data_IF_201542109018
#
_entry.id   IF_201542109018
#
_cell.length_a   1.000
_cell.length_b   1.000
_cell.length_c   1.000
_cell.angle_alpha   90.00
_cell.angle_beta   90.00
_cell.angle_gamma   90.00
#
_symmetry.space_group_name_H-M   'P 1'
#
loop_
_entity.id
_entity.type
_entity.pdbx_description
1 polymer ?
2 non-polymer ?
3 water ?
#
# COMPACT_ATOMS: atom_id res chain seq x y z
N UNK A 4 21.44 9.78 -4.88
CA UNK A 4 21.55 9.35 -3.46
C UNK A 4 20.72 8.09 -3.21
N UNK A 5 19.44 8.15 -3.52
CA UNK A 5 18.57 6.95 -3.41
C UNK A 5 18.89 5.91 -4.46
N UNK A 6 19.02 4.66 -4.05
CA UNK A 6 19.16 3.64 -5.04
C UNK A 6 17.83 3.01 -5.36
N UNK A 7 17.67 2.63 -6.59
CA UNK A 7 16.45 2.08 -7.06
C UNK A 7 16.70 0.69 -7.63
N UNK A 8 16.43 -0.29 -6.82
CA UNK A 8 16.74 -1.70 -7.13
C UNK A 8 15.53 -2.40 -7.74
N UNK A 9 14.38 -1.88 -7.39
CA UNK A 9 13.09 -2.53 -7.66
C UNK A 9 12.07 -1.53 -8.05
N UNK A 10 11.75 -1.59 -9.32
CA UNK A 10 10.73 -0.74 -9.92
C UNK A 10 9.49 -1.56 -10.18
N UNK A 11 8.37 -1.07 -9.67
CA UNK A 11 7.06 -1.71 -9.92
C UNK A 11 6.17 -0.80 -10.77
N UNK A 12 5.44 -1.44 -11.67
CA UNK A 12 4.61 -0.74 -12.62
C UNK A 12 3.24 -1.36 -12.77
N UNK A 13 2.26 -0.49 -12.70
CA UNK A 13 0.89 -0.86 -12.99
C UNK A 13 0.25 0.20 -13.86
N UNK A 14 -0.48 -0.27 -14.85
CA UNK A 14 -1.19 0.64 -15.78
C UNK A 14 -2.69 0.56 -15.54
N UNK A 15 -3.38 1.62 -15.87
CA UNK A 15 -4.84 1.62 -15.78
C UNK A 15 -5.39 0.35 -16.40
N UNK A 16 -6.21 -0.31 -15.63
CA UNK A 16 -6.86 -1.52 -16.07
C UNK A 16 -8.28 -1.33 -16.58
N UNK A 17 -8.74 -0.08 -16.75
CA UNK A 17 -10.11 0.10 -17.33
C UNK A 17 -10.20 0.54 -18.80
N UNK A 18 -11.39 0.99 -19.17
CA UNK A 18 -11.73 1.46 -20.57
C UNK A 18 -10.57 1.55 -21.57
N UNK A 33 1.51 -3.30 -29.65
CA UNK A 33 2.47 -2.80 -30.63
C UNK A 33 3.45 -1.85 -29.99
N UNK A 34 3.21 -0.56 -30.17
CA UNK A 34 4.00 0.44 -29.47
C UNK A 34 4.17 -0.03 -28.03
N UNK A 35 3.09 -0.62 -27.55
CA UNK A 35 3.06 -1.09 -26.17
C UNK A 35 4.24 -2.01 -26.01
N UNK A 36 4.51 -2.75 -27.06
CA UNK A 36 5.62 -3.67 -27.03
C UNK A 36 6.92 -2.92 -27.20
N UNK A 37 6.82 -1.78 -27.84
CA UNK A 37 8.00 -1.00 -28.15
C UNK A 37 8.39 -0.16 -26.96
N UNK A 38 7.37 0.31 -26.25
CA UNK A 38 7.58 1.17 -25.07
C UNK A 38 8.19 0.35 -23.93
N UNK A 39 7.72 -0.87 -23.90
CA UNK A 39 8.15 -1.90 -22.93
C UNK A 39 9.61 -2.23 -23.04
N UNK A 40 10.06 -2.31 -24.28
CA UNK A 40 11.50 -2.52 -24.57
C UNK A 40 12.30 -1.33 -24.05
N UNK A 41 11.74 -0.15 -24.23
CA UNK A 41 12.43 1.06 -23.75
C UNK A 41 12.53 1.09 -22.23
N UNK A 42 11.46 0.67 -21.59
CA UNK A 42 11.45 0.59 -20.12
C UNK A 42 12.51 -0.41 -19.68
N UNK A 43 12.58 -1.51 -20.41
CA UNK A 43 13.56 -2.59 -20.05
C UNK A 43 15.02 -2.17 -20.29
N UNK A 44 15.19 -1.43 -21.37
CA UNK A 44 16.52 -0.86 -21.67
C UNK A 44 16.90 0.16 -20.59
N UNK A 45 15.93 0.97 -20.19
CA UNK A 45 16.15 2.04 -19.17
C UNK A 45 16.55 1.44 -17.80
N UNK A 46 15.92 0.33 -17.48
CA UNK A 46 16.21 -0.41 -16.25
C UNK A 46 17.64 -0.88 -16.18
N UNK A 47 18.08 -1.43 -17.30
CA UNK A 47 19.48 -1.92 -17.45
C UNK A 47 20.50 -0.78 -17.34
N UNK A 48 20.24 0.23 -18.15
CA UNK A 48 21.10 1.45 -18.21
C UNK A 48 21.20 2.09 -16.82
N UNK A 49 20.11 1.97 -16.08
CA UNK A 49 19.99 2.57 -14.71
C UNK A 49 20.34 1.68 -13.53
N UNK A 50 20.74 0.47 -13.86
CA UNK A 50 21.03 -0.55 -12.82
C UNK A 50 19.82 -0.85 -11.88
N UNK A 51 18.64 -0.88 -12.46
CA UNK A 51 17.42 -1.34 -11.76
C UNK A 51 17.34 -2.87 -11.97
N UNK A 52 17.61 -3.65 -10.94
CA UNK A 52 17.74 -5.14 -11.07
C UNK A 52 16.38 -5.83 -11.27
N UNK A 53 15.35 -5.22 -10.72
CA UNK A 53 14.02 -5.85 -10.71
C UNK A 53 12.95 -4.93 -11.23
N UNK A 54 12.17 -5.48 -12.14
CA UNK A 54 11.05 -4.81 -12.76
C UNK A 54 9.81 -5.64 -12.60
N UNK A 55 8.83 -5.05 -11.93
CA UNK A 55 7.63 -5.76 -11.55
C UNK A 55 6.44 -5.19 -12.26
N UNK A 56 5.73 -6.10 -12.92
CA UNK A 56 4.57 -5.74 -13.78
C UNK A 56 3.33 -6.47 -13.36
N UNK A 57 2.20 -5.78 -13.47
CA UNK A 57 0.91 -6.27 -13.03
C UNK A 57 0.06 -6.65 -14.22
N UNK A 58 -0.13 -7.95 -14.40
CA UNK A 58 -0.90 -8.45 -15.55
C UNK A 58 -2.36 -8.71 -15.22
N UNK A 59 -2.56 -9.56 -14.22
CA UNK A 59 -3.88 -10.06 -13.82
C UNK A 59 -3.91 -10.35 -12.29
N UNK A 60 -4.97 -9.90 -11.67
CA UNK A 60 -5.08 -10.04 -10.23
C UNK A 60 -6.13 -11.02 -9.80
N UNK A 61 -6.17 -11.30 -8.50
CA UNK A 61 -7.16 -12.23 -7.95
C UNK A 61 -8.60 -11.72 -8.13
N UNK A 62 -8.77 -10.42 -7.95
CA UNK A 62 -10.10 -9.75 -8.14
C UNK A 62 -10.57 -9.70 -9.61
N UNK A 63 -9.59 -9.63 -10.51
CA UNK A 63 -9.83 -9.62 -11.97
C UNK A 63 -10.65 -10.84 -12.43
N UNK A 64 -10.66 -11.86 -11.60
CA UNK A 64 -11.48 -13.08 -11.89
C UNK A 64 -12.96 -12.82 -11.91
N UNK A 65 -13.36 -11.67 -11.40
CA UNK A 65 -14.79 -11.31 -11.36
C UNK A 65 -15.17 -10.45 -12.54
N UNK A 66 -14.18 -10.18 -13.36
CA UNK A 66 -14.40 -9.52 -14.66
C UNK A 66 -15.23 -10.39 -15.59
N UNK A 67 -16.00 -9.77 -16.49
CA UNK A 67 -16.70 -10.53 -17.52
C UNK A 67 -15.77 -11.49 -18.23
N UNK A 68 -16.30 -12.64 -18.57
CA UNK A 68 -15.50 -13.71 -19.15
C UNK A 68 -14.81 -13.27 -20.45
N UNK A 69 -15.50 -12.46 -21.24
CA UNK A 69 -14.94 -11.92 -22.51
C UNK A 69 -13.65 -11.08 -22.29
N UNK A 70 -13.63 -10.34 -21.19
CA UNK A 70 -12.50 -9.45 -20.87
C UNK A 70 -11.30 -10.26 -20.43
N UNK A 71 -11.58 -11.23 -19.60
CA UNK A 71 -10.56 -12.19 -19.12
C UNK A 71 -9.90 -12.90 -20.30
N UNK A 72 -10.78 -13.32 -21.19
CA UNK A 72 -10.39 -14.04 -22.44
C UNK A 72 -9.34 -13.28 -23.25
N UNK A 73 -9.63 -12.01 -23.44
CA UNK A 73 -8.80 -11.09 -24.26
C UNK A 73 -7.42 -10.84 -23.63
N UNK A 74 -7.43 -10.65 -22.34
CA UNK A 74 -6.23 -10.43 -21.52
C UNK A 74 -5.25 -11.62 -21.56
N UNK A 75 -5.80 -12.81 -21.44
CA UNK A 75 -5.01 -14.08 -21.51
C UNK A 75 -4.56 -14.33 -22.92
N UNK A 76 -5.35 -13.82 -23.86
CA UNK A 76 -4.99 -13.89 -25.32
C UNK A 76 -3.68 -13.12 -25.54
N UNK A 77 -3.68 -11.91 -25.04
CA UNK A 77 -2.46 -11.03 -25.12
C UNK A 77 -1.29 -11.54 -24.29
N UNK A 78 -1.62 -11.90 -23.07
CA UNK A 78 -0.61 -12.43 -22.15
C UNK A 78 0.17 -13.56 -22.85
N UNK A 79 -0.61 -14.39 -23.51
CA UNK A 79 -0.06 -15.43 -24.35
C UNK A 79 0.92 -14.90 -25.40
N UNK A 80 0.44 -13.89 -26.11
CA UNK A 80 1.27 -13.20 -27.12
C UNK A 80 2.57 -12.73 -26.48
N UNK A 81 2.45 -12.17 -25.29
CA UNK A 81 3.63 -11.64 -24.55
C UNK A 81 4.55 -12.75 -24.07
N UNK A 82 3.95 -13.85 -23.69
CA UNK A 82 4.74 -14.99 -23.23
C UNK A 82 5.62 -15.52 -24.39
N UNK A 83 5.03 -15.52 -25.56
CA UNK A 83 5.73 -15.92 -26.81
C UNK A 83 6.90 -15.00 -27.14
N UNK A 84 6.66 -13.71 -27.10
CA UNK A 84 7.73 -12.68 -27.28
C UNK A 84 8.89 -12.95 -26.35
N UNK A 85 8.52 -13.25 -25.11
CA UNK A 85 9.50 -13.52 -24.03
C UNK A 85 10.25 -14.84 -24.27
N UNK A 86 9.54 -15.81 -24.81
CA UNK A 86 10.18 -17.09 -25.20
C UNK A 86 11.19 -16.83 -26.31
N UNK A 87 10.84 -15.86 -27.13
CA UNK A 87 11.67 -15.46 -28.29
C UNK A 87 12.88 -14.61 -27.89
N UNK A 88 12.54 -13.51 -27.25
CA UNK A 88 13.48 -12.37 -27.03
C UNK A 88 14.19 -12.31 -25.70
N UNK A 89 13.76 -13.07 -24.71
CA UNK A 89 14.25 -12.87 -23.30
C UNK A 89 15.67 -13.34 -23.01
N UNK A 90 15.95 -14.60 -23.28
CA UNK A 90 17.22 -15.21 -22.82
C UNK A 90 18.42 -14.73 -23.58
N UNK A 91 18.15 -14.28 -24.80
CA UNK A 91 19.22 -13.78 -25.70
C UNK A 91 19.57 -12.33 -25.34
N UNK A 92 18.69 -11.73 -24.56
CA UNK A 92 18.94 -10.39 -23.94
C UNK A 92 19.28 -10.46 -22.46
N UNK A 93 19.39 -11.68 -21.97
CA UNK A 93 19.84 -11.93 -20.56
C UNK A 93 18.84 -11.39 -19.52
N UNK A 94 17.58 -11.39 -19.92
CA UNK A 94 16.45 -11.01 -19.06
C UNK A 94 15.79 -12.26 -18.48
N UNK A 95 15.67 -12.27 -17.16
CA UNK A 95 14.97 -13.34 -16.45
C UNK A 95 13.50 -13.00 -16.28
N UNK A 96 12.65 -14.01 -16.44
CA UNK A 96 11.21 -13.88 -16.13
C UNK A 96 10.80 -14.76 -14.95
N UNK A 97 10.09 -14.11 -14.04
CA UNK A 97 9.48 -14.78 -12.89
C UNK A 97 8.02 -14.42 -12.75
N UNK A 98 7.22 -15.45 -12.59
CA UNK A 98 5.80 -15.32 -12.29
C UNK A 98 5.54 -15.34 -10.78
N UNK A 99 4.63 -14.48 -10.35
CA UNK A 99 4.15 -14.47 -8.96
C UNK A 99 2.65 -14.36 -9.03
N UNK A 100 2.01 -14.63 -7.91
CA UNK A 100 0.57 -14.73 -7.86
C UNK A 100 0.20 -16.18 -7.65
N UNK A 101 -1.09 -16.42 -7.57
CA UNK A 101 -1.57 -17.78 -7.35
C UNK A 101 -1.78 -18.43 -8.70
N UNK A 102 -0.76 -19.15 -9.11
CA UNK A 102 -0.67 -19.66 -10.50
C UNK A 102 -1.55 -20.89 -10.67
N UNK A 103 -1.97 -21.45 -9.55
CA UNK A 103 -2.80 -22.69 -9.56
C UNK A 103 -4.18 -22.42 -10.14
N UNK A 104 -4.55 -21.15 -10.21
CA UNK A 104 -5.89 -20.70 -10.75
C UNK A 104 -5.90 -20.57 -12.27
N UNK A 105 -4.74 -20.84 -12.86
CA UNK A 105 -4.55 -20.69 -14.30
C UNK A 105 -4.77 -21.97 -15.09
N UNK A 106 -5.29 -21.81 -16.30
CA UNK A 106 -5.39 -22.95 -17.23
C UNK A 106 -4.02 -23.61 -17.40
N UNK A 107 -4.07 -24.91 -17.64
CA UNK A 107 -2.85 -25.76 -17.84
C UNK A 107 -1.88 -25.23 -18.87
N UNK A 108 -2.42 -24.93 -20.03
CA UNK A 108 -1.62 -24.45 -21.19
C UNK A 108 -0.78 -23.23 -20.80
N UNK A 109 -1.33 -22.40 -19.94
CA UNK A 109 -0.68 -21.14 -19.50
C UNK A 109 0.45 -21.40 -18.54
N UNK A 110 0.11 -22.17 -17.52
CA UNK A 110 1.03 -22.52 -16.42
C UNK A 110 2.34 -23.11 -16.97
N UNK A 111 2.16 -24.05 -17.88
CA UNK A 111 3.29 -24.75 -18.54
C UNK A 111 4.13 -23.78 -19.39
N UNK A 112 3.45 -22.89 -20.08
CA UNK A 112 4.12 -21.92 -20.94
C UNK A 112 4.90 -20.89 -20.11
N UNK A 113 4.32 -20.53 -18.99
CA UNK A 113 5.02 -19.72 -17.95
C UNK A 113 6.27 -20.44 -17.48
N UNK A 114 6.08 -21.69 -17.08
CA UNK A 114 7.18 -22.50 -16.53
C UNK A 114 8.30 -22.62 -17.54
N UNK A 115 7.89 -22.75 -18.78
CA UNK A 115 8.81 -22.88 -19.90
C UNK A 115 9.75 -21.69 -20.00
N UNK A 116 9.16 -20.51 -20.13
CA UNK A 116 10.00 -19.29 -20.31
C UNK A 116 10.79 -19.08 -19.02
N UNK A 117 10.19 -19.45 -17.92
CA UNK A 117 10.86 -19.35 -16.62
C UNK A 117 12.17 -20.15 -16.61
N UNK A 118 12.05 -21.40 -16.99
CA UNK A 118 13.17 -22.34 -17.05
C UNK A 118 14.22 -21.85 -18.04
N UNK A 119 13.73 -21.42 -19.19
CA UNK A 119 14.63 -20.98 -20.27
C UNK A 119 15.45 -19.73 -19.86
N UNK A 120 14.87 -18.93 -18.99
CA UNK A 120 15.51 -17.64 -18.62
C UNK A 120 15.97 -17.59 -17.17
N UNK A 121 15.88 -18.73 -16.51
CA UNK A 121 16.17 -18.86 -15.05
C UNK A 121 17.52 -18.29 -14.66
N UNK A 122 18.44 -18.38 -15.60
CA UNK A 122 19.86 -18.02 -15.34
C UNK A 122 20.26 -16.59 -15.73
N UNK A 123 19.32 -15.91 -16.35
CA UNK A 123 19.58 -14.57 -16.93
C UNK A 123 19.89 -13.53 -15.83
N UNK A 124 20.99 -12.84 -16.08
CA UNK A 124 21.69 -11.97 -15.08
C UNK A 124 21.31 -10.49 -15.06
N UNK A 125 20.88 -9.98 -16.19
CA UNK A 125 20.91 -8.51 -16.48
C UNK A 125 19.69 -7.70 -15.99
N UNK A 126 18.54 -8.34 -16.07
CA UNK A 126 17.29 -7.81 -15.55
C UNK A 126 16.35 -8.96 -15.20
N UNK A 127 15.62 -8.77 -14.11
CA UNK A 127 14.62 -9.73 -13.66
C UNK A 127 13.20 -9.13 -13.73
N UNK A 128 12.42 -9.64 -14.67
CA UNK A 128 11.04 -9.22 -14.87
C UNK A 128 10.08 -10.11 -14.09
N UNK A 129 9.56 -9.51 -13.03
CA UNK A 129 8.56 -10.14 -12.13
C UNK A 129 7.13 -9.87 -12.64
N UNK A 130 6.49 -10.94 -13.05
CA UNK A 130 5.17 -10.86 -13.67
C UNK A 130 4.10 -11.38 -12.71
N UNK A 131 3.27 -10.45 -12.28
CA UNK A 131 2.16 -10.75 -11.38
C UNK A 131 0.89 -11.19 -12.10
N UNK A 132 0.61 -12.47 -11.99
CA UNK A 132 -0.52 -13.12 -12.72
C UNK A 132 -1.40 -13.94 -11.81
N UNK A 133 -2.70 -13.66 -11.87
CA UNK A 133 -3.63 -14.18 -10.88
C UNK A 133 -3.01 -13.92 -9.49
N UNK A 134 -2.56 -12.70 -9.34
CA UNK A 134 -1.84 -12.27 -8.14
C UNK A 134 -2.62 -11.24 -7.34
N UNK A 135 -2.57 -11.41 -6.05
CA UNK A 135 -3.06 -10.37 -5.14
C UNK A 135 -2.16 -10.29 -3.93
N UNK A 136 -2.01 -9.08 -3.40
CA UNK A 136 -1.06 -8.81 -2.29
C UNK A 136 -1.53 -9.49 -1.04
N UNK A 137 -2.83 -9.39 -0.82
CA UNK A 137 -3.43 -9.97 0.38
C UNK A 137 -3.23 -11.50 0.38
N UNK A 138 -3.46 -12.07 -0.78
CA UNK A 138 -3.30 -13.51 -1.01
C UNK A 138 -1.83 -13.89 -0.87
N UNK A 139 -0.95 -13.09 -1.45
CA UNK A 139 0.51 -13.35 -1.34
C UNK A 139 0.89 -13.38 0.15
N UNK A 140 0.37 -12.40 0.86
CA UNK A 140 0.64 -12.27 2.31
C UNK A 140 0.19 -13.49 3.11
N UNK A 141 -1.00 -13.98 2.77
CA UNK A 141 -1.57 -15.20 3.44
C UNK A 141 -0.73 -16.43 3.13
N UNK A 142 -0.35 -16.54 1.88
CA UNK A 142 0.49 -17.65 1.42
C UNK A 142 1.87 -17.61 2.08
N UNK A 143 2.36 -16.42 2.31
CA UNK A 143 3.68 -16.29 2.94
C UNK A 143 3.61 -16.74 4.40
N UNK A 144 2.51 -16.38 5.05
CA UNK A 144 2.28 -16.73 6.47
C UNK A 144 2.16 -18.27 6.68
N UNK A 145 1.55 -18.93 5.72
CA UNK A 145 1.40 -20.38 5.79
C UNK A 145 2.75 -21.08 5.58
N UNK A 146 3.55 -20.55 4.68
CA UNK A 146 4.89 -21.07 4.43
C UNK A 146 5.77 -20.99 5.69
N UNK A 147 5.59 -19.89 6.40
CA UNK A 147 6.33 -19.63 7.65
C UNK A 147 5.90 -20.64 8.72
N UNK A 148 4.60 -20.83 8.79
CA UNK A 148 3.98 -21.81 9.70
C UNK A 148 4.38 -23.25 9.33
N UNK A 149 4.25 -23.56 8.06
CA UNK A 149 4.64 -24.85 7.51
C UNK A 149 6.13 -25.19 7.75
N UNK A 150 6.93 -24.14 7.88
CA UNK A 150 8.40 -24.28 8.14
C UNK A 150 8.75 -24.24 9.63
N UNK A 151 7.73 -24.07 10.44
CA UNK A 151 7.91 -24.05 11.91
C UNK A 151 8.73 -22.85 12.37
N UNK A 152 8.70 -21.82 11.55
CA UNK A 152 9.36 -20.54 11.89
C UNK A 152 8.45 -19.70 12.76
N UNK A 153 9.06 -18.79 13.49
CA UNK A 153 8.32 -17.78 14.25
C UNK A 153 7.63 -16.79 13.30
N UNK A 154 6.40 -16.48 13.61
CA UNK A 154 5.58 -15.61 12.77
C UNK A 154 5.90 -14.16 13.13
N UNK A 155 6.80 -13.60 12.35
CA UNK A 155 7.24 -12.23 12.55
C UNK A 155 7.41 -11.52 11.19
N UNK A 156 7.78 -10.26 11.24
CA UNK A 156 7.94 -9.47 10.00
C UNK A 156 9.00 -9.99 9.04
N UNK A 157 10.15 -10.34 9.58
CA UNK A 157 11.27 -10.78 8.77
C UNK A 157 10.97 -12.09 8.10
N UNK A 158 10.40 -13.01 8.86
CA UNK A 158 10.13 -14.32 8.30
C UNK A 158 9.05 -14.29 7.23
N UNK A 159 8.06 -13.45 7.42
CA UNK A 159 6.98 -13.33 6.46
C UNK A 159 7.50 -12.68 5.18
N UNK A 160 8.30 -11.66 5.33
CA UNK A 160 8.95 -11.04 4.18
C UNK A 160 9.68 -12.05 3.31
N UNK A 161 10.53 -12.83 3.94
CA UNK A 161 11.41 -13.78 3.23
C UNK A 161 10.62 -14.92 2.56
N UNK A 162 9.39 -15.06 2.94
CA UNK A 162 8.52 -16.10 2.36
C UNK A 162 7.48 -15.62 1.37
N UNK A 163 7.50 -14.32 1.12
CA UNK A 163 6.66 -13.74 0.06
C UNK A 163 7.08 -14.34 -1.27
N UNK A 164 6.17 -14.35 -2.23
CA UNK A 164 6.49 -14.74 -3.62
C UNK A 164 7.66 -13.88 -4.12
N UNK A 165 7.66 -12.63 -3.65
CA UNK A 165 8.65 -11.61 -4.01
C UNK A 165 9.12 -10.80 -2.81
N UNK A 166 10.15 -11.29 -2.12
CA UNK A 166 10.64 -10.68 -0.88
C UNK A 166 11.15 -9.24 -0.96
N UNK A 167 11.47 -8.83 -2.16
CA UNK A 167 12.17 -7.54 -2.38
C UNK A 167 11.29 -6.29 -2.24
N UNK A 168 11.70 -5.41 -1.35
CA UNK A 168 11.00 -4.11 -1.16
C UNK A 168 10.98 -3.35 -2.50
N UNK A 169 9.85 -2.74 -2.74
CA UNK A 169 9.65 -1.83 -3.87
C UNK A 169 10.21 -0.48 -3.47
N UNK A 170 11.08 0.03 -4.31
CA UNK A 170 11.64 1.39 -4.14
C UNK A 170 10.78 2.44 -4.76
N UNK A 171 10.39 2.13 -6.00
CA UNK A 171 9.44 2.97 -6.77
C UNK A 171 8.25 2.23 -7.36
N UNK A 172 7.08 2.70 -6.97
CA UNK A 172 5.80 2.25 -7.51
C UNK A 172 5.26 3.31 -8.48
N UNK A 173 5.32 2.96 -9.75
CA UNK A 173 4.85 3.80 -10.84
C UNK A 173 3.48 3.36 -11.39
N UNK A 174 2.53 4.25 -11.24
CA UNK A 174 1.20 4.08 -11.87
C UNK A 174 1.19 4.85 -13.20
N UNK A 175 0.94 4.14 -14.28
CA UNK A 175 0.72 4.77 -15.57
C UNK A 175 -0.77 4.71 -15.93
N UNK A 176 -1.41 5.84 -15.82
CA UNK A 176 -2.82 5.96 -16.10
C UNK A 176 -3.39 7.08 -15.26
N UNK A 177 -4.70 7.13 -15.23
CA UNK A 177 -5.40 8.11 -14.37
C UNK A 177 -5.86 7.59 -12.97
N UNK A 178 -5.92 6.28 -12.81
CA UNK A 178 -6.29 5.63 -11.52
C UNK A 178 -5.28 5.95 -10.42
N UNK A 179 -5.78 6.34 -9.27
CA UNK A 179 -4.94 6.65 -8.13
C UNK A 179 -5.13 5.68 -7.00
N UNK A 180 -4.34 4.61 -7.03
CA UNK A 180 -4.54 3.46 -6.14
C UNK A 180 -3.59 2.33 -6.46
N UNK A 181 -3.43 1.40 -5.51
CA UNK A 181 -2.45 0.28 -5.67
C UNK A 181 -3.07 -1.00 -6.15
N UNK A 182 -4.36 -1.04 -5.99
CA UNK A 182 -5.17 -2.18 -6.42
C UNK A 182 -4.53 -3.53 -6.11
N UNK A 183 -4.34 -3.79 -4.83
CA UNK A 183 -3.86 -5.11 -4.33
C UNK A 183 -2.52 -5.54 -4.93
N UNK A 184 -1.72 -4.52 -5.25
CA UNK A 184 -0.42 -4.73 -5.89
C UNK A 184 0.73 -4.52 -4.92
N UNK A 185 1.35 -5.64 -4.54
CA UNK A 185 2.59 -5.60 -3.71
C UNK A 185 2.51 -4.69 -2.46
N UNK A 186 1.40 -4.79 -1.78
CA UNK A 186 1.16 -3.92 -0.59
C UNK A 186 2.27 -4.01 0.47
N UNK A 187 2.63 -5.23 0.80
CA UNK A 187 3.64 -5.45 1.85
C UNK A 187 4.98 -4.80 1.49
N UNK A 188 5.39 -5.11 0.28
CA UNK A 188 6.64 -4.62 -0.30
C UNK A 188 6.68 -3.06 -0.43
N UNK A 189 5.51 -2.49 -0.53
CA UNK A 189 5.37 -1.06 -0.77
C UNK A 189 5.27 -0.20 0.49
N UNK A 190 5.47 -0.81 1.64
CA UNK A 190 5.21 -0.10 2.91
C UNK A 190 5.87 1.28 2.89
N UNK A 191 7.14 1.27 2.48
CA UNK A 191 7.96 2.49 2.30
C UNK A 191 8.37 2.85 0.83
N UNK A 192 7.72 2.21 -0.11
CA UNK A 192 7.91 2.51 -1.52
C UNK A 192 7.47 3.97 -1.86
N UNK A 193 8.31 4.63 -2.63
CA UNK A 193 7.98 5.93 -3.19
C UNK A 193 6.96 5.67 -4.27
N UNK A 194 6.02 6.58 -4.35
CA UNK A 194 4.89 6.41 -5.25
C UNK A 194 4.78 7.55 -6.23
N UNK A 195 4.54 7.19 -7.48
CA UNK A 195 4.49 8.19 -8.55
C UNK A 195 3.40 7.89 -9.55
N UNK A 196 2.50 8.84 -9.69
CA UNK A 196 1.40 8.79 -10.67
C UNK A 196 1.73 9.60 -11.93
N UNK A 197 2.02 8.92 -13.02
CA UNK A 197 2.18 9.59 -14.33
C UNK A 197 0.94 9.40 -15.17
N UNK A 198 0.33 10.52 -15.51
CA UNK A 198 -0.99 10.50 -16.20
C UNK A 198 -0.80 10.57 -17.72
N UNK A 199 -0.82 9.40 -18.30
CA UNK A 199 -0.49 9.20 -19.69
C UNK A 199 -0.83 7.77 -19.98
N UNK A 200 -0.75 7.36 -21.22
CA UNK A 200 -0.91 5.94 -21.51
C UNK A 200 0.51 5.40 -21.53
N UNK A 201 0.64 4.10 -21.51
CA UNK A 201 1.96 3.48 -21.40
C UNK A 201 2.71 3.76 -22.71
N UNK A 202 1.97 3.67 -23.80
CA UNK A 202 2.50 3.84 -25.13
C UNK A 202 3.24 5.14 -25.27
N UNK A 203 2.64 6.16 -24.70
CA UNK A 203 3.11 7.56 -24.86
C UNK A 203 4.39 7.92 -24.11
N UNK A 204 4.93 6.95 -23.40
CA UNK A 204 6.13 7.16 -22.58
C UNK A 204 7.45 6.97 -23.31
N UNK A 205 8.34 7.91 -23.05
CA UNK A 205 9.68 7.95 -23.65
C UNK A 205 10.78 7.63 -22.66
N UNK A 206 11.87 7.10 -23.18
CA UNK A 206 13.09 6.84 -22.36
C UNK A 206 13.46 8.04 -21.50
N UNK A 207 13.40 9.21 -22.11
CA UNK A 207 13.77 10.49 -21.45
C UNK A 207 12.92 10.66 -20.19
N UNK A 208 11.64 10.36 -20.38
CA UNK A 208 10.63 10.50 -19.29
C UNK A 208 10.86 9.47 -18.15
N UNK A 209 10.96 8.21 -18.51
CA UNK A 209 11.39 7.15 -17.56
C UNK A 209 12.61 7.60 -16.77
N UNK A 210 13.65 8.01 -17.48
CA UNK A 210 14.90 8.46 -16.84
C UNK A 210 14.68 9.63 -15.86
N UNK A 211 13.82 10.54 -16.27
CA UNK A 211 13.50 11.75 -15.46
C UNK A 211 12.86 11.42 -14.10
N UNK A 212 11.79 10.65 -14.23
CA UNK A 212 11.04 10.06 -13.13
C UNK A 212 12.01 9.35 -12.17
N UNK A 213 12.89 8.59 -12.77
CA UNK A 213 13.95 7.92 -12.02
C UNK A 213 14.86 8.91 -11.26
N UNK A 214 15.23 9.98 -11.95
CA UNK A 214 16.13 11.03 -11.39
C UNK A 214 15.39 11.69 -10.20
N UNK A 215 14.13 11.93 -10.42
CA UNK A 215 13.28 12.52 -9.42
C UNK A 215 13.26 11.67 -8.12
N UNK A 216 12.96 10.39 -8.31
CA UNK A 216 12.98 9.43 -7.21
C UNK A 216 14.33 9.40 -6.46
N UNK A 217 15.41 9.55 -7.21
CA UNK A 217 16.76 9.50 -6.60
C UNK A 217 17.04 10.65 -5.67
N UNK A 218 16.37 11.75 -5.92
CA UNK A 218 16.60 12.97 -5.10
C UNK A 218 15.57 13.25 -4.06
N UNK A 219 14.57 12.37 -4.02
CA UNK A 219 13.49 12.48 -3.01
C UNK A 219 14.08 12.10 -1.67
N UNK A 220 13.60 12.73 -0.59
CA UNK A 220 14.05 12.35 0.78
C UNK A 220 13.38 11.04 1.26
N UNK A 221 14.17 9.99 1.43
CA UNK A 221 13.64 8.71 1.95
C UNK A 221 14.11 8.46 3.35
N UNK A 222 13.19 8.49 4.29
CA UNK A 222 13.57 8.31 5.70
C UNK A 222 13.37 6.92 6.24
N UNK A 223 12.51 6.17 5.58
CA UNK A 223 12.00 4.87 6.16
C UNK A 223 11.55 4.98 7.63
N UNK A 224 10.93 6.09 7.95
CA UNK A 224 10.48 6.35 9.37
C UNK A 224 11.55 6.89 10.28
N UNK A 225 12.69 7.09 9.67
CA UNK A 225 13.91 7.61 10.31
C UNK A 225 14.53 6.57 11.21
N UNK B 4 -22.39 8.40 -5.86
CA UNK B 4 -22.13 7.10 -6.51
C UNK B 4 -21.14 6.25 -5.69
N UNK B 5 -20.19 6.95 -5.09
CA UNK B 5 -19.22 6.33 -4.15
C UNK B 5 -19.42 6.78 -2.72
N UNK B 6 -19.48 5.78 -1.85
CA UNK B 6 -19.62 6.02 -0.42
C UNK B 6 -18.24 6.11 0.27
N UNK B 7 -18.04 7.20 1.00
CA UNK B 7 -16.82 7.41 1.79
C UNK B 7 -17.09 7.10 3.29
N UNK B 8 -16.84 5.86 3.67
CA UNK B 8 -17.18 5.33 5.02
C UNK B 8 -15.97 5.46 5.98
N UNK B 9 -14.79 5.57 5.37
CA UNK B 9 -13.46 5.50 6.07
C UNK B 9 -12.44 6.37 5.38
N UNK B 10 -12.06 7.42 6.07
CA UNK B 10 -11.05 8.35 5.54
C UNK B 10 -9.78 8.23 6.37
N UNK B 11 -8.67 8.02 5.70
CA UNK B 11 -7.36 7.91 6.39
C UNK B 11 -6.46 9.06 5.96
N UNK B 12 -5.95 9.74 6.97
CA UNK B 12 -5.09 10.91 6.81
C UNK B 12 -3.75 10.74 7.49
N UNK B 13 -2.73 11.07 6.76
CA UNK B 13 -1.37 11.13 7.32
C UNK B 13 -0.73 12.45 6.93
N UNK B 14 0.04 12.99 7.83
CA UNK B 14 0.74 14.25 7.58
C UNK B 14 2.24 14.04 7.56
N UNK B 15 2.95 14.95 6.92
CA UNK B 15 4.41 14.79 6.76
C UNK B 15 5.10 14.54 8.08
N UNK B 16 6.05 13.62 8.04
CA UNK B 16 6.86 13.23 9.22
C UNK B 16 8.22 13.91 9.38
N UNK B 17 8.49 14.91 8.56
CA UNK B 17 9.84 15.54 8.52
C UNK B 17 10.32 16.06 9.89
N UNK B 18 11.51 15.63 10.29
CA UNK B 18 12.28 16.18 11.43
C UNK B 18 11.98 17.65 11.75
N UNK B 35 -1.91 24.53 12.70
CA UNK B 35 -1.43 23.39 13.46
C UNK B 35 -2.54 22.42 13.80
N UNK B 36 -3.38 22.83 14.74
CA UNK B 36 -4.52 21.99 15.18
C UNK B 36 -5.79 22.31 14.38
N UNK B 37 -5.97 23.59 14.13
CA UNK B 37 -7.11 24.12 13.35
C UNK B 37 -7.48 23.17 12.21
N UNK B 38 -6.44 22.75 11.51
CA UNK B 38 -6.58 21.82 10.37
C UNK B 38 -7.20 20.49 10.79
N UNK B 39 -6.99 20.15 12.04
CA UNK B 39 -7.46 18.88 12.61
C UNK B 39 -8.95 18.92 13.01
N UNK B 40 -9.37 20.07 13.51
CA UNK B 40 -10.79 20.28 13.90
C UNK B 40 -11.65 20.46 12.66
N UNK B 41 -11.12 21.28 11.77
CA UNK B 41 -11.74 21.48 10.44
C UNK B 41 -11.95 20.09 9.83
N UNK B 42 -10.93 19.29 10.03
CA UNK B 42 -10.88 17.91 9.53
C UNK B 42 -12.04 17.07 10.09
N UNK B 43 -12.11 17.09 11.40
CA UNK B 43 -13.15 16.33 12.14
C UNK B 43 -14.56 16.86 11.89
N UNK B 44 -14.65 18.17 11.85
CA UNK B 44 -15.93 18.88 11.58
C UNK B 44 -16.51 18.46 10.22
N UNK B 45 -15.63 18.28 9.25
CA UNK B 45 -16.02 17.94 7.85
C UNK B 45 -16.47 16.50 7.66
N UNK B 46 -15.78 15.62 8.37
CA UNK B 46 -16.10 14.15 8.37
C UNK B 46 -17.51 13.88 8.86
N UNK B 47 -17.91 14.86 9.64
CA UNK B 47 -19.21 14.84 10.33
C UNK B 47 -20.33 15.34 9.41
N UNK B 48 -20.20 16.56 8.91
CA UNK B 48 -21.18 17.11 7.92
C UNK B 48 -21.36 16.14 6.77
N UNK B 49 -20.31 15.38 6.55
CA UNK B 49 -20.23 14.46 5.38
C UNK B 49 -20.69 13.05 5.67
N UNK B 50 -20.99 12.80 6.91
CA UNK B 50 -21.45 11.45 7.32
C UNK B 50 -20.35 10.39 7.13
N UNK B 51 -19.13 10.83 7.37
CA UNK B 51 -17.96 9.93 7.37
C UNK B 51 -17.73 9.31 8.75
N UNK B 52 -17.91 8.00 8.82
CA UNK B 52 -18.03 7.31 10.14
C UNK B 52 -16.68 7.11 10.85
N UNK B 53 -15.69 6.76 10.05
CA UNK B 53 -14.34 6.49 10.53
C UNK B 53 -13.26 7.44 9.99
N UNK B 54 -12.65 8.15 10.93
CA UNK B 54 -11.46 8.97 10.64
C UNK B 54 -10.21 8.33 11.25
N UNK B 55 -9.26 8.00 10.38
CA UNK B 55 -8.01 7.35 10.83
C UNK B 55 -6.85 8.24 10.66
N UNK B 56 -6.09 8.37 11.73
CA UNK B 56 -4.93 9.29 11.82
C UNK B 56 -3.63 8.61 12.27
N UNK B 57 -2.52 9.06 11.71
CA UNK B 57 -1.20 8.46 11.97
C UNK B 57 -0.34 9.35 12.84
N UNK B 58 -0.20 8.94 14.09
CA UNK B 58 0.57 9.70 15.10
C UNK B 58 2.03 9.22 15.26
N UNK B 59 2.20 7.91 15.44
CA UNK B 59 3.51 7.30 15.68
C UNK B 59 3.64 5.87 15.15
N UNK B 60 4.59 5.71 14.25
CA UNK B 60 4.89 4.42 13.62
C UNK B 60 5.85 3.58 14.41
N UNK B 61 5.74 2.29 14.18
CA UNK B 61 6.73 1.30 14.72
C UNK B 61 8.21 1.69 14.35
N UNK B 62 8.40 2.19 13.15
CA UNK B 62 9.76 2.58 12.70
C UNK B 62 10.26 3.89 13.34
N UNK B 63 9.31 4.70 13.80
CA UNK B 63 9.62 5.97 14.46
C UNK B 63 10.40 5.76 15.76
N UNK B 64 10.31 4.57 16.31
CA UNK B 64 11.07 4.18 17.54
C UNK B 64 12.56 4.29 17.36
N UNK B 65 12.98 4.43 16.12
CA UNK B 65 14.40 4.52 15.76
C UNK B 65 14.87 5.96 15.59
N UNK B 66 13.95 6.88 15.75
CA UNK B 66 14.29 8.28 15.66
C UNK B 66 15.17 8.58 16.84
N UNK B 67 15.82 9.74 16.81
CA UNK B 67 16.55 10.31 17.94
C UNK B 67 15.62 10.61 19.13
N UNK B 68 16.09 10.24 20.30
CA UNK B 68 15.26 10.23 21.52
C UNK B 68 14.65 11.58 21.90
N UNK B 69 15.11 12.59 21.22
CA UNK B 69 14.74 13.94 21.60
C UNK B 69 13.47 14.24 20.83
N UNK B 70 13.53 13.83 19.57
CA UNK B 70 12.44 13.97 18.59
C UNK B 70 11.22 13.18 19.05
N UNK B 71 11.51 12.16 19.83
CA UNK B 71 10.47 11.21 20.28
C UNK B 71 9.69 11.70 21.51
N UNK B 72 10.45 12.20 22.45
CA UNK B 72 9.88 12.70 23.69
C UNK B 72 9.11 13.94 23.35
N UNK B 73 9.56 14.59 22.32
CA UNK B 73 8.84 15.75 21.83
C UNK B 73 7.49 15.45 21.17
N UNK B 74 7.45 14.33 20.48
CA UNK B 74 6.25 13.86 19.81
C UNK B 74 5.24 13.30 20.78
N UNK B 75 5.72 12.68 21.82
CA UNK B 75 4.83 12.13 22.81
C UNK B 75 4.32 13.22 23.72
N UNK B 76 5.08 14.28 23.78
CA UNK B 76 4.68 15.53 24.47
C UNK B 76 3.47 16.15 23.77
N UNK B 77 3.59 16.22 22.46
CA UNK B 77 2.45 16.66 21.62
C UNK B 77 1.24 15.74 21.79
N UNK B 78 1.51 14.46 21.60
CA UNK B 78 0.48 13.43 21.70
C UNK B 78 -0.33 13.60 22.97
N UNK B 79 0.41 13.73 24.05
CA UNK B 79 -0.18 13.90 25.38
C UNK B 79 -1.12 15.12 25.44
N UNK B 80 -0.68 16.22 24.84
CA UNK B 80 -1.54 17.42 24.71
C UNK B 80 -2.83 17.12 23.89
N UNK B 81 -2.69 16.25 22.91
CA UNK B 81 -3.82 15.84 22.04
C UNK B 81 -4.83 15.00 22.78
N UNK B 82 -4.30 14.12 23.62
CA UNK B 82 -5.14 13.20 24.38
C UNK B 82 -5.96 13.95 25.41
N UNK B 83 -5.32 14.91 26.06
CA UNK B 83 -5.97 15.84 27.02
C UNK B 83 -7.13 16.58 26.37
N UNK B 84 -6.87 17.02 25.16
CA UNK B 84 -7.88 17.72 24.37
C UNK B 84 -9.06 16.78 24.04
N UNK B 85 -8.73 15.54 23.77
CA UNK B 85 -9.74 14.50 23.51
C UNK B 85 -10.68 14.32 24.69
N UNK B 86 -10.09 14.18 25.87
CA UNK B 86 -10.87 13.95 27.11
C UNK B 86 -11.93 15.02 27.31
N UNK B 87 -11.42 16.23 27.30
CA UNK B 87 -12.23 17.43 27.51
C UNK B 87 -13.40 17.51 26.52
N UNK B 88 -13.03 17.52 25.26
CA UNK B 88 -13.95 17.85 24.14
C UNK B 88 -14.57 16.71 23.35
N UNK B 89 -14.12 15.50 23.53
CA UNK B 89 -14.58 14.43 22.63
C UNK B 89 -15.99 14.00 22.94
N UNK B 90 -16.20 13.69 24.21
CA UNK B 90 -17.49 13.14 24.69
C UNK B 90 -18.68 14.07 24.41
N UNK B 91 -18.52 15.33 24.79
CA UNK B 91 -19.61 16.33 24.66
C UNK B 91 -19.92 16.61 23.22
N UNK B 92 -18.91 16.44 22.38
CA UNK B 92 -19.08 16.58 20.91
C UNK B 92 -19.46 15.27 20.23
N UNK B 93 -19.61 14.24 21.04
CA UNK B 93 -20.07 12.92 20.55
C UNK B 93 -19.10 12.24 19.56
N UNK B 94 -17.82 12.43 19.83
CA UNK B 94 -16.74 11.76 19.06
C UNK B 94 -16.10 10.63 19.86
N UNK B 95 -15.88 9.54 19.17
CA UNK B 95 -15.20 8.40 19.78
C UNK B 95 -13.70 8.35 19.42
N UNK B 96 -12.91 7.90 20.38
CA UNK B 96 -11.47 7.66 20.17
C UNK B 96 -11.09 6.21 20.37
N UNK B 97 -10.43 5.67 19.36
CA UNK B 97 -9.87 4.29 19.40
C UNK B 97 -8.42 4.32 19.06
N UNK B 98 -7.63 3.61 19.85
CA UNK B 98 -6.18 3.52 19.58
C UNK B 98 -5.86 2.19 18.93
N UNK B 99 -5.25 2.26 17.77
CA UNK B 99 -4.67 1.08 17.13
C UNK B 99 -3.14 1.16 17.18
N UNK B 100 -2.54 0.00 17.24
CA UNK B 100 -1.08 -0.08 17.16
C UNK B 100 -0.60 -1.12 18.15
N UNK B 101 0.71 -1.30 18.22
CA UNK B 101 1.23 -2.14 19.29
C UNK B 101 1.44 -1.23 20.50
N UNK B 102 0.45 -1.24 21.37
CA UNK B 102 0.32 -0.24 22.46
C UNK B 102 1.20 -0.56 23.65
N UNK B 103 1.68 -1.81 23.68
CA UNK B 103 2.57 -2.32 24.74
C UNK B 103 3.98 -1.71 24.72
N UNK B 104 4.32 -1.06 23.64
CA UNK B 104 5.65 -0.40 23.53
C UNK B 104 5.62 0.91 24.26
N UNK B 105 4.41 1.36 24.50
CA UNK B 105 4.15 2.70 25.13
C UNK B 105 4.35 2.69 26.65
N UNK B 106 4.79 3.84 27.12
CA UNK B 106 4.90 4.10 28.57
C UNK B 106 3.52 3.95 29.21
N UNK B 107 3.53 3.62 30.48
CA UNK B 107 2.28 3.33 31.22
C UNK B 107 1.42 4.58 31.33
N UNK B 108 2.09 5.69 31.51
CA UNK B 108 1.46 7.00 31.66
C UNK B 108 0.48 7.25 30.49
N UNK B 109 0.99 7.12 29.29
CA UNK B 109 0.22 7.37 28.05
C UNK B 109 -0.82 6.30 27.89
N UNK B 110 -0.36 5.10 28.09
CA UNK B 110 -1.21 3.97 27.93
C UNK B 110 -2.47 4.07 28.75
N UNK B 111 -2.31 4.55 29.95
CA UNK B 111 -3.44 4.73 30.91
C UNK B 111 -4.38 5.83 30.43
N UNK B 112 -3.78 6.95 30.09
CA UNK B 112 -4.52 8.09 29.53
C UNK B 112 -5.34 7.67 28.27
N UNK B 113 -4.75 6.80 27.50
CA UNK B 113 -5.41 6.28 26.28
C UNK B 113 -6.61 5.45 26.62
N UNK B 114 -6.35 4.46 27.43
CA UNK B 114 -7.39 3.62 27.98
C UNK B 114 -8.54 4.39 28.57
N UNK B 115 -8.18 5.45 29.27
CA UNK B 115 -9.18 6.29 29.90
C UNK B 115 -10.08 6.95 28.90
N UNK B 116 -9.43 7.60 27.95
CA UNK B 116 -10.14 8.41 26.93
C UNK B 116 -11.01 7.54 26.02
N UNK B 117 -10.56 6.32 25.83
CA UNK B 117 -11.32 5.29 25.06
C UNK B 117 -12.59 4.91 25.79
N UNK B 118 -12.43 4.76 27.10
CA UNK B 118 -13.54 4.33 27.98
C UNK B 118 -14.52 5.45 28.14
N UNK B 119 -14.00 6.64 28.42
CA UNK B 119 -14.83 7.85 28.52
C UNK B 119 -15.70 8.06 27.27
N UNK B 120 -15.08 7.84 26.11
CA UNK B 120 -15.74 8.13 24.79
C UNK B 120 -16.32 6.93 24.07
N UNK B 121 -16.20 5.78 24.70
CA UNK B 121 -16.58 4.51 24.03
C UNK B 121 -17.98 4.56 23.45
N UNK B 122 -18.81 5.40 24.04
CA UNK B 122 -20.27 5.45 23.71
C UNK B 122 -20.69 6.54 22.73
N UNK B 123 -19.68 7.16 22.15
CA UNK B 123 -19.89 8.23 21.12
C UNK B 123 -20.14 7.74 19.69
N UNK B 124 -21.16 8.32 19.11
CA UNK B 124 -21.84 7.80 17.90
C UNK B 124 -21.53 8.50 16.57
N UNK B 125 -20.99 9.70 16.65
CA UNK B 125 -21.03 10.66 15.49
C UNK B 125 -19.81 10.59 14.56
N UNK B 126 -18.78 9.97 15.07
CA UNK B 126 -17.50 9.86 14.38
C UNK B 126 -16.62 8.99 15.24
N UNK B 127 -15.74 8.23 14.60
CA UNK B 127 -14.78 7.40 15.33
C UNK B 127 -13.38 7.72 14.86
N UNK B 128 -12.62 8.31 15.78
CA UNK B 128 -11.23 8.65 15.50
C UNK B 128 -10.33 7.48 15.89
N UNK B 129 -9.81 6.86 14.85
CA UNK B 129 -8.82 5.80 15.02
C UNK B 129 -7.45 6.45 15.00
N UNK B 130 -6.80 6.38 16.14
CA UNK B 130 -5.48 6.97 16.35
C UNK B 130 -4.39 5.87 16.34
N UNK B 131 -3.48 6.02 15.40
CA UNK B 131 -2.41 5.02 15.18
C UNK B 131 -1.18 5.49 15.90
N UNK B 132 -0.85 4.70 16.93
CA UNK B 132 0.26 4.98 17.85
C UNK B 132 1.09 3.75 18.10
N UNK B 133 2.38 3.88 17.95
CA UNK B 133 3.30 2.71 17.92
C UNK B 133 2.68 1.65 17.00
N UNK B 134 2.35 2.12 15.82
CA UNK B 134 1.58 1.38 14.82
C UNK B 134 2.39 1.19 13.58
N UNK B 135 2.27 0.00 13.04
CA UNK B 135 2.78 -0.28 11.68
C UNK B 135 1.92 -1.34 11.06
N UNK B 136 1.78 -1.27 9.74
CA UNK B 136 0.79 -2.14 9.02
C UNK B 136 1.29 -3.57 8.97
N UNK B 137 2.60 -3.69 8.79
CA UNK B 137 3.24 -5.03 8.78
C UNK B 137 3.11 -5.74 10.15
N UNK B 138 3.35 -4.97 11.20
CA UNK B 138 3.18 -5.46 12.60
C UNK B 138 1.72 -5.83 12.82
N UNK B 139 0.82 -4.95 12.42
CA UNK B 139 -0.65 -5.19 12.57
C UNK B 139 -1.07 -6.52 11.93
N UNK B 140 -0.60 -6.72 10.72
CA UNK B 140 -0.87 -7.90 9.90
C UNK B 140 -0.31 -9.15 10.58
N UNK B 141 0.92 -9.05 11.04
CA UNK B 141 1.55 -10.15 11.83
C UNK B 141 0.71 -10.49 13.07
N UNK B 142 0.37 -9.46 13.82
CA UNK B 142 -0.45 -9.62 15.09
C UNK B 142 -1.80 -10.22 14.75
N UNK B 143 -2.34 -9.80 13.63
CA UNK B 143 -3.65 -10.31 13.20
C UNK B 143 -3.56 -11.79 12.82
N UNK B 144 -2.49 -12.15 12.14
CA UNK B 144 -2.18 -13.54 11.74
C UNK B 144 -2.12 -14.47 12.93
N UNK B 145 -1.59 -13.95 14.01
CA UNK B 145 -1.46 -14.70 15.25
C UNK B 145 -2.74 -14.88 16.01
N UNK B 146 -3.49 -13.79 16.03
CA UNK B 146 -4.85 -13.79 16.61
C UNK B 146 -5.59 -14.95 15.96
N UNK B 147 -5.36 -15.06 14.68
CA UNK B 147 -6.07 -16.07 13.87
C UNK B 147 -5.65 -17.46 14.30
N UNK B 148 -4.34 -17.60 14.49
CA UNK B 148 -3.73 -18.91 14.85
C UNK B 148 -4.21 -19.41 16.24
N UNK B 149 -4.25 -18.47 17.16
CA UNK B 149 -4.60 -18.75 18.56
C UNK B 149 -6.09 -18.95 18.78
N UNK B 150 -6.88 -18.60 17.78
CA UNK B 150 -8.30 -18.96 17.75
C UNK B 150 -8.56 -20.26 16.98
N UNK B 151 -7.50 -20.78 16.41
CA UNK B 151 -7.55 -22.07 15.69
C UNK B 151 -8.38 -21.97 14.45
N UNK B 152 -8.31 -20.79 13.85
CA UNK B 152 -8.99 -20.45 12.58
C UNK B 152 -8.08 -20.69 11.38
N UNK B 153 -8.71 -21.04 10.26
CA UNK B 153 -8.01 -21.13 8.97
C UNK B 153 -7.45 -19.74 8.63
N UNK B 154 -6.16 -19.72 8.29
CA UNK B 154 -5.50 -18.53 7.71
C UNK B 154 -6.04 -18.27 6.31
N UNK B 155 -6.80 -17.20 6.19
CA UNK B 155 -7.31 -16.68 4.91
C UNK B 155 -7.58 -15.18 4.97
N UNK B 156 -7.72 -14.56 3.82
CA UNK B 156 -7.91 -13.09 3.75
C UNK B 156 -9.01 -12.62 4.71
N UNK B 157 -10.10 -13.37 4.76
CA UNK B 157 -11.28 -12.90 5.54
C UNK B 157 -11.03 -12.94 7.06
N UNK B 158 -10.55 -14.08 7.53
CA UNK B 158 -10.26 -14.22 8.98
C UNK B 158 -9.18 -13.24 9.47
N UNK B 159 -8.17 -13.06 8.62
CA UNK B 159 -7.08 -12.10 8.88
C UNK B 159 -7.62 -10.67 9.00
N UNK B 160 -8.40 -10.32 7.99
CA UNK B 160 -9.05 -9.02 7.90
C UNK B 160 -9.79 -8.72 9.20
N UNK B 161 -10.59 -9.68 9.58
CA UNK B 161 -11.47 -9.52 10.79
C UNK B 161 -10.72 -9.44 12.13
N UNK B 162 -9.48 -9.87 12.10
CA UNK B 162 -8.59 -9.81 13.29
C UNK B 162 -7.55 -8.70 13.31
N UNK B 163 -7.64 -7.81 12.35
CA UNK B 163 -6.80 -6.60 12.36
C UNK B 163 -7.22 -5.77 13.57
N UNK B 164 -6.35 -4.86 14.01
CA UNK B 164 -6.75 -3.78 14.95
C UNK B 164 -7.90 -3.00 14.35
N UNK B 165 -7.84 -2.84 13.05
CA UNK B 165 -8.86 -2.03 12.29
C UNK B 165 -9.32 -2.72 11.01
N UNK B 166 -10.31 -3.62 11.09
CA UNK B 166 -10.79 -4.46 9.99
C UNK B 166 -11.31 -3.70 8.81
N UNK B 167 -11.69 -2.48 9.07
CA UNK B 167 -12.42 -1.67 8.09
C UNK B 167 -11.54 -1.18 6.94
N UNK B 168 -11.95 -1.54 5.74
CA UNK B 168 -11.29 -1.03 4.51
C UNK B 168 -11.24 0.52 4.44
N UNK B 169 -10.12 1.00 3.96
CA UNK B 169 -9.96 2.45 3.72
C UNK B 169 -10.45 2.82 2.33
N UNK B 170 -11.22 3.89 2.28
CA UNK B 170 -11.82 4.37 1.01
C UNK B 170 -10.95 5.43 0.36
N UNK B 171 -10.72 6.46 1.14
CA UNK B 171 -9.81 7.57 0.72
C UNK B 171 -8.61 7.63 1.66
N UNK B 172 -7.46 7.47 1.07
CA UNK B 172 -6.16 7.62 1.76
C UNK B 172 -5.53 8.95 1.35
N UNK B 173 -5.42 9.82 2.35
CA UNK B 173 -5.08 11.25 2.13
C UNK B 173 -3.78 11.66 2.76
N UNK B 174 -2.86 12.03 1.94
CA UNK B 174 -1.56 12.51 2.40
C UNK B 174 -1.51 14.04 2.37
N UNK B 175 -1.44 14.65 3.55
CA UNK B 175 -1.30 16.12 3.67
C UNK B 175 0.16 16.47 3.82
N UNK B 176 0.73 16.88 2.71
CA UNK B 176 2.19 17.14 2.65
C UNK B 176 2.80 16.81 1.30
N UNK B 177 4.13 16.82 1.25
CA UNK B 177 4.90 16.54 0.00
C UNK B 177 5.40 15.09 -0.20
N UNK B 178 5.31 14.30 0.85
CA UNK B 178 5.80 12.93 0.78
C UNK B 178 4.85 12.06 -0.06
N UNK B 179 5.40 11.34 -1.02
CA UNK B 179 4.58 10.42 -1.86
C UNK B 179 4.81 8.96 -1.53
N UNK B 180 4.08 8.50 -0.54
CA UNK B 180 4.29 7.12 -0.01
C UNK B 180 3.33 6.83 1.13
N UNK B 181 3.19 5.55 1.47
CA UNK B 181 2.28 5.13 2.56
C UNK B 181 2.90 5.06 3.95
N UNK B 182 4.21 4.89 3.95
CA UNK B 182 4.97 4.78 5.19
C UNK B 182 4.34 3.83 6.21
N UNK B 183 3.97 2.65 5.72
CA UNK B 183 3.54 1.55 6.60
C UNK B 183 2.22 1.82 7.34
N UNK B 184 1.36 2.58 6.69
CA UNK B 184 0.04 2.95 7.26
C UNK B 184 -1.15 2.23 6.59
N UNK B 185 -1.77 1.39 7.38
CA UNK B 185 -3.02 0.68 6.95
C UNK B 185 -2.93 0.01 5.55
N UNK B 186 -1.85 -0.71 5.33
CA UNK B 186 -1.51 -1.24 3.98
C UNK B 186 -2.61 -2.19 3.50
N UNK B 187 -2.89 -3.14 4.37
CA UNK B 187 -3.86 -4.19 4.10
C UNK B 187 -5.24 -3.59 3.79
N UNK B 188 -5.60 -2.62 4.61
CA UNK B 188 -6.89 -1.93 4.52
C UNK B 188 -6.99 -1.06 3.24
N UNK B 189 -5.81 -0.76 2.67
CA UNK B 189 -5.69 0.16 1.52
C UNK B 189 -5.64 -0.48 0.17
N UNK B 190 -5.85 -1.81 0.11
CA UNK B 190 -5.57 -2.56 -1.14
C UNK B 190 -6.30 -1.86 -2.24
N UNK B 191 -7.54 -1.46 -1.98
CA UNK B 191 -8.32 -0.68 -2.99
C UNK B 191 -8.61 0.76 -2.64
N UNK B 192 -7.92 1.27 -1.65
CA UNK B 192 -8.07 2.69 -1.27
C UNK B 192 -7.72 3.62 -2.46
N UNK B 193 -8.60 4.58 -2.66
CA UNK B 193 -8.24 5.76 -3.43
C UNK B 193 -7.17 6.57 -2.72
N UNK B 194 -6.15 6.92 -3.45
CA UNK B 194 -5.02 7.70 -2.89
C UNK B 194 -5.00 9.15 -3.38
N UNK B 195 -4.70 10.06 -2.50
CA UNK B 195 -4.68 11.47 -2.81
C UNK B 195 -3.54 12.21 -2.16
N UNK B 196 -2.68 12.75 -3.00
CA UNK B 196 -1.50 13.50 -2.55
C UNK B 196 -1.77 14.99 -2.64
N UNK B 197 -1.96 15.59 -1.49
CA UNK B 197 -2.24 17.02 -1.39
C UNK B 197 -1.03 17.77 -0.91
N UNK B 198 -0.38 18.41 -1.85
CA UNK B 198 0.93 19.00 -1.58
C UNK B 198 0.88 20.19 -0.65
N UNK B 199 1.87 20.19 0.21
CA UNK B 199 2.13 21.34 1.09
C UNK B 199 3.40 21.15 1.88
N UNK B 200 3.98 22.27 2.25
CA UNK B 200 5.12 22.30 3.19
C UNK B 200 4.58 22.42 4.61
N UNK B 201 3.35 22.87 4.73
CA UNK B 201 2.77 23.15 6.02
C UNK B 201 1.50 22.38 6.06
N UNK B 202 1.36 21.53 7.07
CA UNK B 202 0.21 20.64 7.19
C UNK B 202 -1.01 21.47 7.31
N UNK B 203 -1.34 22.18 6.26
CA UNK B 203 -2.40 23.14 6.33
C UNK B 203 -3.47 22.63 5.46
N UNK B 204 -4.66 23.12 5.66
CA UNK B 204 -5.73 22.77 4.73
C UNK B 204 -7.05 23.33 5.20
N UNK B 205 -7.91 23.50 4.22
CA UNK B 205 -9.13 24.27 4.37
C UNK B 205 -10.31 23.36 4.33
N UNK B 206 -11.37 23.82 4.97
CA UNK B 206 -12.60 23.03 5.13
C UNK B 206 -13.05 22.61 3.74
N UNK B 207 -13.08 23.62 2.88
CA UNK B 207 -13.60 23.51 1.48
C UNK B 207 -12.78 22.58 0.59
N UNK B 208 -11.47 22.78 0.62
CA UNK B 208 -10.53 21.89 -0.17
C UNK B 208 -10.65 20.41 0.24
N UNK B 209 -10.92 20.19 1.52
CA UNK B 209 -11.32 18.86 2.02
C UNK B 209 -12.54 18.35 1.30
N UNK B 210 -13.56 19.19 1.34
CA UNK B 210 -14.87 18.90 0.70
C UNK B 210 -14.66 18.76 -0.79
N UNK B 211 -13.68 19.50 -1.26
CA UNK B 211 -13.31 19.48 -2.70
C UNK B 211 -12.76 18.10 -3.07
N UNK B 212 -11.78 17.71 -2.27
CA UNK B 212 -11.09 16.40 -2.39
C UNK B 212 -12.11 15.24 -2.29
N UNK B 213 -12.98 15.38 -1.30
CA UNK B 213 -14.04 14.41 -1.06
C UNK B 213 -14.91 14.24 -2.31
N UNK B 214 -15.44 15.37 -2.77
CA UNK B 214 -16.31 15.40 -3.99
C UNK B 214 -15.66 14.61 -5.12
N UNK B 215 -14.40 14.98 -5.34
CA UNK B 215 -13.53 14.32 -6.33
C UNK B 215 -13.59 12.80 -6.18
N UNK B 216 -13.47 12.38 -4.93
CA UNK B 216 -13.46 10.95 -4.58
C UNK B 216 -14.77 10.25 -4.97
N UNK B 217 -15.86 10.84 -4.51
CA UNK B 217 -17.22 10.26 -4.74
C UNK B 217 -17.49 10.00 -6.22
N UNK B 218 -16.95 10.87 -7.05
CA UNK B 218 -17.15 10.76 -8.51
C UNK B 218 -16.21 9.85 -9.28
N UNK B 219 -14.98 9.72 -8.82
CA UNK B 219 -14.02 8.86 -9.55
C UNK B 219 -14.40 7.39 -9.46
N UNK B 220 -14.14 6.72 -10.53
CA UNK B 220 -14.57 5.34 -10.72
C UNK B 220 -13.75 4.36 -9.87
N UNK B 221 -14.49 3.56 -9.10
CA UNK B 221 -13.96 2.43 -8.30
C UNK B 221 -14.50 1.10 -8.79
N UNK B 222 -13.61 0.30 -9.32
CA UNK B 222 -14.00 -1.04 -9.84
C UNK B 222 -13.73 -2.19 -8.88
N UNK B 223 -12.97 -1.92 -7.85
CA UNK B 223 -12.53 -3.03 -6.94
C UNK B 223 -12.07 -4.28 -7.71
N UNK B 224 -11.37 -4.01 -8.79
CA UNK B 224 -10.86 -5.04 -9.73
C UNK B 224 -11.87 -5.70 -10.67
#
# INVERSE_FOLDING_TARGET
>A
SNAMNELKHLAVVMDGNRRWARAKGFLAKLGYSQGVKTMQKLMEVCMEENISNLSLFAFSTENWKRPKDEIDFIFELLDRCLDEALEKFEKNNVRLRAIGDLSRLEDKVREKITLVEEKTKHCDALCVNLAISYGARDEIIRAAKRVIEKKLELNEENLTQNLDLPLDVDLMLRVGNAKRLSNFLLWQCSYAEIYFSETLFPSLTKREFKRIIKEFRNRERTFGK
>B
SNAMNELKHLAVVMDGNRRWARAKGFLAKLGYSQGVKTMQKLMEVCMEENISNLSLFAFSTENWKRPKDEIDFIFELLDRCLDEALEKFEKNNVRLRAIGDLSRLEDKVREKITLVEEKTKHCDALCVNLAISYGARDEIIRAAKRVIEKKLELNEENLTQNLDLPLDVDLMLRVGNAKRLSNFLLWQCSYAEIYFSETLFPSLTKREFKRIIKEFRNRERTFGK
#
